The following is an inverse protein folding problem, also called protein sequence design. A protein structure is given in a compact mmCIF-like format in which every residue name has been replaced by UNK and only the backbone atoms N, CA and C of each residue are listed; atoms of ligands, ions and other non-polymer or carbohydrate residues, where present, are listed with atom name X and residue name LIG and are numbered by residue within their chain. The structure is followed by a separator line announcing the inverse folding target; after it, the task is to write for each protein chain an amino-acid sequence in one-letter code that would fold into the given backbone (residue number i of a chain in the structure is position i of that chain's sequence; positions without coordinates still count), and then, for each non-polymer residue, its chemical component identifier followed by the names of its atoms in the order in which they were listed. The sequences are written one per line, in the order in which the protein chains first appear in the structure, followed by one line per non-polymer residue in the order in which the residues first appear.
data_IF_759000281733
#
_entry.id   IF_759000281733
#
_cell.length_a   1.000
_cell.length_b   1.000
_cell.length_c   1.000
_cell.angle_alpha   90.00
_cell.angle_beta   90.00
_cell.angle_gamma   90.00
#
_symmetry.space_group_name_H-M   'P 1'
#
loop_
_entity.id
_entity.type
_entity.pdbx_description
1 polymer ?
#
# COMPACT_ATOMS: atom_id res chain seq x y z
N UNK A 1 -18.27 -5.91 16.68
CA UNK A 1 -17.16 -4.67 16.55
C UNK A 1 -16.48 -5.18 14.77
N UNK A 2 -17.39 -4.54 13.84
CA UNK A 2 -16.93 -5.28 12.38
C UNK A 2 -15.46 -4.86 11.94
N UNK A 3 -15.54 -3.61 12.44
CA UNK A 3 -13.60 -3.04 12.33
C UNK A 3 -13.15 -4.12 12.83
N UNK A 4 -12.82 -4.83 14.04
CA UNK A 4 -11.95 -5.83 14.67
C UNK A 4 -12.04 -6.64 14.42
N UNK A 5 -12.79 -6.99 13.38
CA UNK A 5 -12.98 -8.48 12.72
C UNK A 5 -12.16 -8.33 11.40
N UNK A 6 -12.74 -7.21 10.35
CA UNK A 6 -11.68 -7.12 9.36
C UNK A 6 -10.34 -6.68 9.83
N UNK A 7 -10.38 -6.51 10.74
CA UNK A 7 -8.42 -6.29 11.52
C UNK A 7 -7.58 -7.23 11.80
N UNK A 8 -8.39 -8.36 11.87
CA UNK A 8 -8.17 -9.50 12.46
C UNK A 8 -7.92 -10.58 11.26
N UNK A 9 -9.04 -10.48 10.27
CA UNK A 9 -8.78 -10.73 9.03
C UNK A 9 -7.57 -10.57 8.33
N UNK A 10 -7.38 -9.36 8.49
CA UNK A 10 -6.26 -8.81 7.32
C UNK A 10 -4.89 -9.29 8.65
N UNK A 11 -4.68 -9.10 9.09
CA UNK A 11 -4.07 -10.30 10.39
C UNK A 11 -3.43 -11.22 9.96
N UNK A 12 -4.55 -12.06 9.20
CA UNK A 12 -4.11 -13.44 8.87
C UNK A 12 -3.74 -13.65 7.78
N UNK A 13 -3.85 -12.84 6.57
CA UNK A 13 -3.13 -12.47 5.18
C UNK A 13 -1.54 -12.09 5.48
N UNK A 14 -0.86 -11.73 6.51
CA UNK A 14 0.20 -11.09 7.08
C UNK A 14 0.95 -10.23 5.64
N UNK A 15 -0.30 -8.92 5.17
CA UNK A 15 0.46 -8.27 4.55
C UNK A 15 1.24 -6.64 5.75
N UNK A 16 2.34 -5.90 5.22
CA UNK A 16 3.32 -5.58 5.81
C UNK A 16 2.33 -3.96 6.46
N UNK A 17 1.79 -3.39 5.64
CA UNK A 17 0.95 -2.12 5.44
C UNK A 17 -1.25 -2.61 5.63
N UNK A 18 -1.39 -2.23 6.16
CA UNK A 18 -2.95 -2.55 6.11
C UNK A 18 -3.47 -0.75 6.07
N UNK A 19 -4.38 -0.19 5.23
CA UNK A 19 -5.29 0.88 5.53
C UNK A 19 -6.50 0.92 5.39
N UNK A 20 -7.14 1.88 5.68
CA UNK A 20 -8.62 1.96 5.76
C UNK A 20 -8.88 2.41 4.35
N UNK A 21 -9.84 1.95 3.20
CA UNK A 21 -9.88 2.72 1.89
C UNK A 21 -10.99 3.81 2.80
N UNK A 22 -10.52 4.83 1.53
CA UNK A 22 -11.71 6.18 1.07
C UNK A 22 -12.57 5.63 0.10
N UNK A 23 -13.58 6.09 0.91
CA UNK A 23 -14.96 5.83 -0.18
C UNK A 23 -15.06 7.10 -1.17
N UNK A 24 -14.52 6.84 -2.14
CA UNK A 24 -14.63 8.10 -3.70
C UNK A 24 -15.85 7.38 -3.97
N UNK A 25 -16.75 8.56 -4.69
CA UNK A 25 -17.50 8.32 -5.96
C UNK A 25 -17.15 6.93 -6.81
N UNK A 26 -16.09 6.96 -7.21
CA UNK A 26 -15.97 5.90 -8.28
C UNK A 26 -15.64 4.18 -7.19
N UNK A 27 -15.01 4.72 -5.88
CA UNK A 27 -15.23 3.60 -4.64
C UNK A 27 -16.46 2.94 -4.69
N UNK A 28 -17.06 3.42 -4.78
CA UNK A 28 -19.11 3.30 -4.51
C UNK A 28 -19.51 2.24 -5.51
N UNK A 29 -19.17 1.95 -6.68
CA UNK A 29 -19.27 1.12 -7.61
C UNK A 29 -18.43 -0.43 -7.61
N UNK A 30 -17.70 -0.02 -6.73
CA UNK A 30 -16.96 -1.45 -6.45
C UNK A 30 -17.67 -2.74 -5.68
N UNK A 31 -17.07 -3.81 -5.83
CA UNK A 31 -17.68 -5.06 -5.03
C UNK A 31 -17.48 -5.11 -3.58
N UNK A 32 -16.54 -4.30 -3.37
CA UNK A 32 -16.08 -4.19 -1.58
C UNK A 32 -16.81 -3.14 -1.35
N UNK A 33 -17.50 -2.09 -1.97
CA UNK A 33 -18.45 -1.25 -1.55
C UNK A 33 -19.80 -1.81 -1.10
N UNK A 34 -20.36 -2.45 -1.92
CA UNK A 34 -21.65 -3.31 -2.54
C UNK A 34 -21.36 -4.27 -0.76
N UNK A 35 -20.38 -5.12 -0.72
CA UNK A 35 -20.68 -5.98 0.82
C UNK A 35 -20.31 -5.50 1.64
N UNK A 36 -19.48 -3.96 1.74
CA UNK A 36 -19.34 -3.18 3.25
C UNK A 36 -20.66 -2.68 3.61
N UNK A 37 -22.01 -2.55 2.59
CA UNK A 37 -23.67 -1.86 2.34
C UNK A 37 -24.22 -3.53 2.93
N UNK A 38 -23.87 -4.27 3.02
CA UNK A 38 -24.40 -5.89 3.24
C UNK A 38 -23.42 -6.01 4.67
N UNK A 39 -22.93 -5.44 5.33
CA UNK A 39 -22.01 -5.62 6.26
C UNK A 39 -21.33 -6.97 6.10
N UNK A 40 -20.87 -7.49 4.80
CA UNK A 40 -20.10 -7.90 4.82
C UNK A 40 -18.66 -7.85 4.93
N UNK A 41 -17.78 -8.64 6.12
CA UNK A 41 -16.51 -8.16 6.28
C UNK A 41 -15.96 -8.54 5.36
N UNK A 42 -14.78 -7.66 4.33
CA UNK A 42 -14.38 -7.57 3.51
C UNK A 42 -12.67 -7.43 3.43
N UNK A 43 -11.97 -7.63 2.89
CA UNK A 43 -10.66 -6.84 2.69
C UNK A 43 -10.04 -6.93 0.90
N UNK A 44 -9.66 -5.83 1.03
CA UNK A 44 -8.68 -5.91 -0.51
C UNK A 44 -7.16 -6.13 -0.84
N UNK A 45 -7.00 -7.70 -0.68
CA UNK A 45 -5.53 -7.45 -1.17
C UNK A 45 -4.43 -7.25 -2.37
N UNK A 46 -3.56 -6.16 -2.49
CA UNK A 46 -3.56 -6.13 -3.41
C UNK A 46 -1.77 -5.84 -3.32
N UNK A 47 -1.12 -6.67 -4.05
CA UNK A 47 0.53 -6.88 -4.32
C UNK A 47 0.87 -7.11 -5.87
N UNK A 48 2.04 -6.54 -6.15
CA UNK A 48 2.38 -6.47 -7.70
C UNK A 48 2.23 -5.27 -8.55
N UNK A 49 2.35 -5.79 -9.43
CA UNK A 49 2.13 -4.98 -11.03
C UNK A 49 1.32 -5.73 -11.99
N UNK A 50 0.08 -4.57 -12.59
CA UNK A 50 -1.00 -5.54 -12.82
C UNK A 50 -0.50 -6.16 -14.79
N UNK A 51 0.55 -5.56 -14.82
CA UNK A 51 1.25 -6.31 -16.14
C UNK A 51 2.60 -7.58 -16.02
N UNK A 52 2.84 -8.02 -14.58
CA UNK A 52 3.82 -9.04 -14.46
C UNK A 52 3.48 -9.82 -13.16
N UNK A 53 3.99 -10.80 -13.70
CA UNK A 53 3.64 -11.89 -12.67
C UNK A 53 5.07 -12.28 -11.97
N UNK A 54 5.27 -11.78 -10.62
CA UNK A 54 6.20 -11.93 -9.81
C UNK A 54 5.75 -13.03 -9.06
N UNK A 55 6.84 -14.45 -9.17
CA UNK A 55 6.09 -15.63 -8.66
C UNK A 55 6.84 -15.53 -7.01
N UNK A 56 8.31 -14.80 -6.56
CA UNK A 56 8.62 -14.70 -5.29
C UNK A 56 7.50 -13.96 -4.60
N UNK A 57 7.00 -12.68 -4.79
CA UNK A 57 5.92 -12.48 -4.55
C UNK A 57 4.49 -13.31 -4.64
N UNK A 58 4.40 -13.69 -5.07
CA UNK A 58 2.92 -14.73 -5.22
C UNK A 58 3.32 -16.40 -3.98
N UNK A 59 5.01 -16.45 -4.06
CA UNK A 59 5.34 -17.33 -2.99
C UNK A 59 5.09 -16.80 -1.13
N UNK A 60 5.23 -15.15 -1.62
CA UNK A 60 5.36 -14.67 -0.03
C UNK A 60 4.08 -14.43 0.23
N UNK A 61 3.00 -14.75 -0.25
CA UNK A 61 1.61 -14.29 -0.03
C UNK A 61 1.08 -15.88 0.34
N UNK A 62 1.16 -16.72 -0.29
CA UNK A 62 0.28 -17.86 -0.11
C UNK A 62 0.41 -18.16 1.00
N UNK A 63 1.50 -18.40 1.90
CA UNK A 63 1.70 -18.39 3.54
C UNK A 63 0.23 -17.61 4.18
N UNK A 64 0.20 -16.00 3.62
CA UNK A 64 -0.81 -15.39 4.01
C UNK A 64 -2.41 -16.28 4.13
N UNK A 65 -2.49 -15.95 2.28
CA UNK A 65 -4.01 -16.87 2.12
C UNK A 65 -4.34 -18.31 2.90
N UNK A 66 -3.27 -19.24 2.68
CA UNK A 66 -3.89 -20.40 3.57
C UNK A 66 -3.78 -19.80 4.74
N UNK A 67 -3.29 -19.28 5.81
CA UNK A 67 -3.54 -19.22 6.77
C UNK A 67 -4.91 -17.93 7.40
N UNK A 68 -5.38 -17.19 6.02
CA UNK A 68 -6.52 -16.68 6.70
C UNK A 68 -7.82 -17.51 6.15
N UNK A 69 -7.40 -18.76 5.53
CA UNK A 69 -8.27 -20.04 5.66
C UNK A 69 -8.40 -20.92 6.85
N UNK A 70 -7.70 -20.83 7.17
CA UNK A 70 -7.44 -21.50 8.37
C UNK A 70 -8.12 -20.43 9.99
N UNK A 71 -7.89 -19.27 9.75
CA UNK A 71 -8.86 -18.14 10.23
C UNK A 71 -10.06 -18.47 10.52
N UNK A 72 -10.62 -18.64 8.90
CA UNK A 72 -11.76 -18.34 9.01
C UNK A 72 -12.69 -19.70 9.07
N UNK A 73 -12.01 -21.09 9.39
CA UNK A 73 -12.27 -22.34 9.58
C UNK A 73 -12.73 -22.53 8.49
N UNK A 74 -12.49 -22.34 6.83
CA UNK A 74 -12.91 -22.92 5.40
C UNK A 74 -11.65 -24.22 5.61
N UNK A 75 -10.23 -23.62 6.00
CA UNK A 75 -9.67 -25.38 6.21
C UNK A 75 -9.45 -25.86 7.50
N UNK A 76 -10.21 -26.92 7.89
CA UNK A 76 -9.81 -27.41 9.33
C UNK A 76 -8.95 -27.98 9.37
N UNK A 77 -7.85 -27.56 9.91
CA UNK A 77 -6.91 -28.54 10.29
C UNK A 77 -6.34 -28.37 12.01
N UNK A 78 -6.57 -29.34 12.97
CA UNK A 78 -6.43 -29.10 14.14
C UNK A 78 -5.16 -28.93 14.76
N UNK A 79 -3.84 -29.34 14.38
CA UNK A 79 -2.70 -29.32 14.17
C UNK A 79 -1.97 -28.15 14.31
N UNK A 80 -2.67 -27.36 13.08
CA UNK A 80 -2.01 -25.77 12.81
C UNK A 80 -3.16 -24.22 13.34
N UNK A 81 -2.35 -24.24 14.33
CA UNK A 81 -3.43 -22.73 14.86
C UNK A 81 -2.92 -21.19 13.70
N UNK A 82 -3.74 -21.05 13.51
CA UNK A 82 -3.57 -19.31 12.95
C UNK A 82 -2.27 -18.72 13.22
N UNK A 83 -1.84 -17.75 12.40
CA UNK A 83 -0.15 -17.43 12.80
C UNK A 83 -1.23 -15.95 12.83
N UNK A 84 -0.62 -14.79 13.86
CA UNK A 84 -0.78 -13.59 13.94
C UNK A 84 0.50 -13.21 13.65
N UNK A 85 0.03 -11.78 12.85
CA UNK A 85 1.28 -11.43 11.65
C UNK A 85 1.03 -10.18 12.58
N UNK A 86 2.42 -9.13 12.85
CA UNK A 86 2.66 -7.92 13.32
C UNK A 86 2.05 -6.99 12.17
N UNK A 87 0.93 -6.19 12.17
CA UNK A 87 0.85 -5.18 10.75
C UNK A 87 1.32 -3.99 11.20
N UNK A 88 1.82 -3.19 10.30
CA UNK A 88 1.38 -1.67 10.52
C UNK A 88 0.14 -1.19 10.07
N UNK A 89 -0.03 -1.08 11.38
CA UNK A 89 -1.87 -0.79 11.05
C UNK A 89 -2.13 1.41 11.31
N UNK A 90 -2.24 2.15 10.35
CA UNK A 90 -2.17 3.34 10.44
C UNK A 90 -3.89 4.05 10.35
N UNK A 91 -4.72 4.19 11.43
CA UNK A 91 -6.07 4.39 11.66
C UNK A 91 -6.21 5.86 11.10
N UNK A 92 -4.76 6.44 11.13
CA UNK A 92 -5.06 7.76 10.34
C UNK A 92 -4.47 8.31 9.19
N UNK A 93 -4.41 7.20 7.81
CA UNK A 93 -3.84 7.00 6.55
C UNK A 93 -3.96 8.83 6.22
N UNK A 94 -2.55 9.26 6.27
CA UNK A 94 -2.37 10.03 5.52
C UNK A 94 -1.60 9.96 4.49
N UNK A 95 -2.30 9.57 3.43
CA UNK A 95 -1.50 9.30 1.60
C UNK A 95 -1.00 10.73 1.43
N UNK A 96 0.07 10.77 1.30
CA UNK A 96 0.78 11.65 0.56
C UNK A 96 0.90 11.07 -1.19
N UNK A 97 0.11 12.00 -1.89
CA UNK A 97 0.45 12.10 -3.41
C UNK A 97 1.83 12.84 -3.81
N UNK A 98 2.64 11.81 -4.41
CA UNK A 98 3.78 12.80 -5.14
C UNK A 98 3.54 12.89 -6.37
N UNK A 99 3.36 13.69 -6.73
CA UNK A 99 3.04 13.96 -8.89
C UNK A 99 3.95 14.92 -9.26
N UNK A 100 3.82 14.61 -10.46
CA UNK A 100 5.10 15.67 -11.55
C UNK A 100 4.41 16.60 -11.74
N UNK A 101 5.39 17.88 -12.08
CA UNK A 101 5.42 18.95 -12.61
C UNK A 101 5.96 19.20 -14.00
N UNK A 102 6.54 18.41 -14.20
CA UNK A 102 6.78 18.14 -16.16
C UNK A 102 6.90 16.83 -16.36
N UNK A 103 6.26 16.91 -18.06
CA UNK A 103 6.49 15.03 -18.81
C UNK A 103 8.00 14.65 -18.98
N UNK A 104 7.80 13.16 -19.01
CA UNK A 104 9.32 12.97 -19.47
C UNK A 104 9.23 11.47 -19.06
N UNK A 105 10.43 11.55 -18.67
CA UNK A 105 11.03 9.79 -18.43
C UNK A 105 10.77 10.30 -17.16
N UNK A 106 10.72 8.93 -15.82
CA UNK A 106 10.51 9.04 -14.82
C UNK A 106 11.74 8.09 -14.32
N UNK A 107 12.55 8.37 -13.57
CA UNK A 107 13.79 7.48 -13.01
C UNK A 107 14.13 7.47 -11.75
N UNK A 108 13.48 5.82 -10.94
CA UNK A 108 12.70 6.26 -9.60
C UNK A 108 14.52 6.49 -9.00
N UNK A 109 14.61 6.35 -8.09
CA UNK A 109 15.79 6.02 -6.82
C UNK A 109 16.16 5.14 -5.95
N UNK A 110 14.39 4.81 -5.45
CA UNK A 110 13.68 4.67 -4.79
C UNK A 110 13.05 3.13 -4.54
N UNK A 111 13.41 2.34 -3.58
CA UNK A 111 12.44 1.31 -3.62
C UNK A 111 11.11 1.08 -3.08
N UNK A 112 10.32 0.23 -4.30
CA UNK A 112 8.34 0.23 -3.28
C UNK A 112 8.94 -0.18 -1.64
N UNK A 113 8.12 -0.13 -0.56
CA UNK A 113 8.22 -0.43 0.96
C UNK A 113 9.31 0.36 1.31
N UNK A 114 10.13 0.80 0.91
CA UNK A 114 11.37 1.54 1.44
C UNK A 114 10.68 2.41 2.45
N UNK A 115 11.59 3.30 3.73
CA UNK A 115 11.32 4.12 4.44
C UNK A 115 11.60 5.30 3.47
N UNK A 116 11.06 6.57 3.74
CA UNK A 116 11.31 7.95 2.83
C UNK A 116 11.28 8.82 3.83
N UNK A 117 12.44 9.58 3.97
CA UNK A 117 12.43 10.93 4.96
C UNK A 117 12.45 12.11 3.98
N UNK A 118 11.40 13.10 4.85
CA UNK A 118 11.12 14.82 3.98
C UNK A 118 12.46 15.14 3.56
N UNK A 119 12.39 15.21 2.47
CA UNK A 119 13.35 16.53 1.26
C UNK A 119 14.16 14.93 1.03
N UNK A 120 13.85 13.59 1.64
CA UNK A 120 14.56 12.99 -0.06
C UNK A 120 14.02 12.73 -1.21
N UNK A 121 15.11 12.37 -2.09
CA UNK A 121 15.02 12.52 -3.80
C UNK A 121 14.54 10.84 -3.80
N UNK A 122 13.26 10.59 -4.80
CA UNK A 122 12.46 10.03 -5.40
C UNK A 122 12.62 9.55 -6.66
N UNK A 123 13.57 10.31 -7.13
CA UNK A 123 13.96 10.04 -8.54
C UNK A 123 13.65 11.68 -9.02
N UNK A 124 14.43 11.70 -10.98
CA UNK A 124 14.56 12.53 -11.53
C UNK A 124 13.26 12.01 -12.60
N UNK A 125 12.53 13.28 -13.81
CA UNK A 125 11.93 13.59 -14.66
C UNK A 125 12.90 14.38 -15.66
N UNK A 126 13.73 13.31 -16.60
CA UNK A 126 14.73 13.20 -17.27
C UNK A 126 13.93 13.78 -19.16
N UNK A 127 14.20 14.26 -19.89
CA UNK A 127 14.34 14.75 -21.38
C UNK A 127 15.37 13.87 -21.97
N UNK A 128 14.55 12.72 -22.45
CA UNK A 128 15.02 11.48 -22.99
C UNK A 128 15.89 11.86 -24.53
N UNK A 129 15.43 13.20 -25.16
CA UNK A 129 16.45 13.80 -26.12
C UNK A 129 17.59 14.22 -25.76
N UNK A 130 17.74 15.26 -24.71
CA UNK A 130 18.48 16.45 -24.18
C UNK A 130 19.47 15.61 -23.41
N UNK A 131 18.90 14.42 -22.63
CA UNK A 131 19.64 13.74 -21.39
C UNK A 131 19.28 14.36 -20.45
N UNK A 132 18.77 15.84 -20.43
CA UNK A 132 18.74 16.71 -19.24
C UNK A 132 17.65 16.64 -18.48
N UNK A 133 17.98 16.77 -17.01
CA UNK A 133 17.06 16.71 -15.72
C UNK A 133 15.94 17.53 -16.13
N UNK A 134 14.82 17.55 -16.08
CA UNK A 134 13.23 18.48 -16.17
C UNK A 134 12.92 18.71 -14.52
N UNK A 135 12.89 17.81 -14.24
CA UNK A 135 12.68 17.63 -12.39
C UNK A 135 13.21 16.33 -11.34
N UNK A 136 13.60 17.03 -10.06
CA UNK A 136 13.94 16.13 -9.43
C UNK A 136 12.85 15.92 -8.36
N UNK A 137 12.05 14.71 -7.97
CA UNK A 137 11.44 14.70 -7.57
C UNK A 137 11.66 14.56 -5.81
N UNK A 138 11.29 15.17 -4.96
CA UNK A 138 11.73 15.26 -3.18
C UNK A 138 10.26 14.47 -2.72
N UNK A 139 10.23 14.48 -1.36
CA UNK A 139 9.72 13.94 -0.74
C UNK A 139 9.05 14.89 0.07
N UNK A 140 7.49 15.23 -0.16
CA UNK A 140 7.26 16.64 1.11
C UNK A 140 6.98 16.43 2.75
N UNK A 141 6.81 14.72 2.67
CA UNK A 141 6.91 14.44 3.92
C UNK A 141 7.48 13.04 4.56
N UNK A 142 7.31 12.60 5.54
CA UNK A 142 8.37 11.14 5.81
C UNK A 142 7.09 9.90 5.98
N UNK A 143 7.59 9.02 5.48
CA UNK A 143 6.30 7.87 5.61
C UNK A 143 7.16 6.47 4.73
N UNK A 144 6.11 5.62 4.83
CA UNK A 144 6.58 4.35 3.65
C UNK A 144 5.82 4.72 2.54
N UNK A 145 7.02 3.97 1.65
CA UNK A 145 6.33 4.50 -0.04
C UNK A 145 5.76 3.13 -0.63
N UNK A 146 4.17 3.21 -0.06
CA UNK A 146 3.39 1.88 -0.34
C UNK A 146 3.15 2.22 -2.12
N UNK A 147 2.98 2.89 -2.92
CA UNK A 147 2.81 3.05 -4.71
C UNK A 147 4.53 3.66 -5.43
N UNK A 148 4.76 3.16 -5.85
CA UNK A 148 5.31 3.50 -7.21
C UNK A 148 5.23 3.76 -8.42
N UNK A 149 5.46 4.73 -8.86
CA UNK A 149 5.19 4.71 -10.57
C UNK A 149 5.88 3.37 -11.06
N UNK A 150 5.63 2.69 -11.95
CA UNK A 150 6.39 1.50 -12.77
C UNK A 150 6.50 2.19 -14.02
N UNK A 151 5.62 2.60 -14.79
CA UNK A 151 5.65 3.12 -16.05
C UNK A 151 6.46 4.58 -16.51
N UNK A 152 7.81 4.49 -17.12
CA UNK A 152 8.69 5.42 -17.09
C UNK A 152 8.16 6.45 -17.96
N UNK A 153 7.32 6.38 -18.97
CA UNK A 153 7.23 7.70 -19.86
C UNK A 153 5.91 8.26 -18.41
N UNK A 154 5.70 9.26 -18.45
CA UNK A 154 4.62 9.94 -17.43
C UNK A 154 4.46 11.40 -18.37
N UNK A 155 3.42 11.88 -18.41
CA UNK A 155 2.42 13.25 -18.10
C UNK A 155 2.72 14.29 -17.01
N UNK A 156 2.76 15.14 -17.40
CA UNK A 156 2.70 16.66 -16.22
C UNK A 156 1.25 16.24 -15.36
N UNK A 157 1.43 16.30 -13.71
CA UNK A 157 0.92 16.04 -12.72
C UNK A 157 0.42 14.67 -12.97
N UNK A 158 0.65 13.85 -13.17
CA UNK A 158 1.11 12.24 -13.19
C UNK A 158 1.41 11.87 -11.22
N UNK A 159 0.67 11.07 -10.66
CA UNK A 159 1.28 10.75 -9.30
C UNK A 159 2.23 9.58 -9.79
N UNK A 160 3.27 10.05 -9.38
CA UNK A 160 4.43 9.10 -8.94
C UNK A 160 4.80 8.34 -8.01
N UNK A 161 4.50 8.53 -6.86
CA UNK A 161 4.36 8.00 -5.54
C UNK A 161 3.21 8.17 -4.21
N UNK A 162 3.15 7.24 -3.91
CA UNK A 162 2.28 7.61 -2.60
C UNK A 162 3.08 6.98 -1.29
N UNK A 163 3.21 8.59 -0.09
CA UNK A 163 3.45 7.90 0.74
C UNK A 163 2.51 7.37 1.73
N UNK A 164 2.51 6.87 3.05
CA UNK A 164 2.13 6.43 4.40
C UNK A 164 2.85 7.30 5.15
N UNK A 165 2.08 8.58 5.58
CA UNK A 165 2.73 9.12 6.71
C UNK A 165 2.52 8.15 7.99
N UNK A 166 4.13 8.30 8.61
CA UNK A 166 4.31 7.76 9.78
C UNK A 166 3.32 7.74 10.88
N UNK A 167 2.30 7.59 11.87
CA UNK A 167 1.69 7.76 12.84
C UNK A 167 2.42 8.48 13.68
N UNK A 168 2.28 9.85 14.42
CA UNK A 168 2.59 10.44 15.17
C UNK A 168 2.86 9.73 16.55
N UNK A 169 3.74 8.94 16.74
CA UNK A 169 3.48 8.40 18.37
C UNK A 169 3.18 9.46 19.25
N UNK A 170 2.26 9.68 19.71
CA UNK A 170 1.33 9.84 20.98
C UNK A 170 1.95 9.33 21.70
N UNK A 171 3.01 9.83 22.48
CA UNK A 171 3.11 9.79 24.31
C UNK A 171 1.73 9.54 24.99
N UNK A 172 1.23 8.41 25.22
CA UNK A 172 0.33 8.54 26.52
C UNK A 172 0.81 8.39 27.48
N UNK A 173 1.09 9.46 28.39
CA UNK A 173 1.15 9.06 30.11
C UNK A 173 0.52 8.13 30.38
N UNK A 174 1.18 6.81 30.82
CA UNK A 174 0.86 6.34 31.63
C UNK A 174 1.03 6.56 33.02
N UNK A 175 -0.66 7.16 32.97
CA UNK A 175 -0.93 7.27 35.27
C UNK A 175 -0.92 6.07 36.02
#
# INVERSE_FOLDING_TARGET
NPDGIAKDFARSLGPQNVREPKISSTFRLSLYSHWADQMITSVILSAGKSNHLDISLCETMLPGLINSLLWTGVLGNDRKKPIKYQLRFNRQNKERFISSHAGGFFLPTVKLGSEIKKGQKIGDIVDIHSNTILESILADSSGYLVTLRNHSIIYQREVLAVLLEKPKLRFWPVK
#
